data_IF_747324637921
#
_entry.id   IF_747324637921
#
_cell.length_a   1.000
_cell.length_b   1.000
_cell.length_c   1.000
_cell.angle_alpha   90.00
_cell.angle_beta   90.00
_cell.angle_gamma   90.00
#
_symmetry.space_group_name_H-M   'P 1'
#
loop_
_entity.id
_entity.type
_entity.pdbx_description
1 polymer ?
#
# COMPACT_ATOMS: atom_id res chain seq x y z
N UNK A 1 7.92 -54.38 -19.88
CA UNK A 1 8.25 -52.43 -19.24
C UNK A 1 6.96 -52.61 -18.46
N UNK A 2 7.78 -52.55 -16.90
CA UNK A 2 6.83 -52.69 -15.55
C UNK A 2 5.71 -50.67 -15.72
N UNK A 3 5.09 -50.70 -15.65
CA UNK A 3 4.65 -49.66 -15.26
C UNK A 3 4.68 -49.57 -13.32
N UNK A 4 5.61 -48.48 -13.27
CA UNK A 4 5.67 -47.75 -12.02
C UNK A 4 4.76 -46.83 -11.26
N UNK A 5 3.59 -47.17 -10.19
CA UNK A 5 3.09 -46.60 -9.75
C UNK A 5 3.12 -45.30 -8.99
N UNK A 6 3.03 -44.19 -8.50
CA UNK A 6 3.84 -43.33 -7.97
C UNK A 6 3.63 -43.36 -6.54
N UNK A 7 4.52 -43.28 -5.55
CA UNK A 7 4.37 -43.25 -4.08
C UNK A 7 3.40 -41.92 -4.02
N UNK A 8 2.69 -42.07 -2.92
CA UNK A 8 1.82 -40.74 -2.22
C UNK A 8 2.80 -40.60 -0.82
N UNK A 9 3.51 -39.59 -0.77
CA UNK A 9 3.97 -38.97 0.65
C UNK A 9 2.83 -38.75 1.34
N UNK A 10 3.24 -38.72 2.61
CA UNK A 10 2.27 -38.20 3.46
C UNK A 10 2.17 -36.59 3.73
N UNK A 11 1.37 -36.03 3.51
CA UNK A 11 0.92 -35.12 3.93
C UNK A 11 1.12 -34.17 5.30
N UNK A 12 1.75 -33.17 6.01
CA UNK A 12 2.16 -32.86 7.34
C UNK A 12 1.07 -32.92 8.12
N UNK A 13 0.86 -33.31 9.40
CA UNK A 13 -0.27 -33.81 9.89
C UNK A 13 -0.55 -32.48 10.35
N UNK A 14 -1.67 -31.72 10.08
CA UNK A 14 -2.03 -30.22 10.72
C UNK A 14 -2.82 -30.12 11.69
N UNK A 15 -1.95 -30.37 12.99
CA UNK A 15 -2.09 -30.17 14.03
C UNK A 15 -1.48 -28.31 14.75
N UNK A 16 -1.85 -27.54 14.20
CA UNK A 16 -1.91 -26.43 14.88
C UNK A 16 -3.05 -26.44 15.41
N UNK A 17 -2.78 -26.53 16.90
CA UNK A 17 -3.65 -25.76 17.73
C UNK A 17 -4.26 -24.74 17.26
N UNK A 18 -5.71 -24.21 17.59
CA UNK A 18 -6.48 -23.72 17.15
C UNK A 18 -6.54 -22.67 18.38
N UNK A 19 -5.45 -21.43 18.46
CA UNK A 19 -5.59 -20.45 19.66
C UNK A 19 -6.07 -19.69 19.15
N UNK A 20 -7.40 -19.81 19.88
CA UNK A 20 -8.87 -18.74 19.80
C UNK A 20 -7.77 -17.63 20.92
N UNK A 21 -7.74 -16.69 20.26
CA UNK A 21 -6.96 -15.29 20.93
C UNK A 21 -8.20 -14.74 21.39
N UNK A 22 -8.50 -14.87 22.37
CA UNK A 22 -9.65 -14.07 23.72
C UNK A 22 -9.02 -12.58 23.29
N UNK A 23 -9.52 -11.43 23.04
CA UNK A 23 -9.24 -10.29 22.93
C UNK A 23 -9.15 -10.49 24.48
N UNK A 24 -7.35 -9.56 24.14
CA UNK A 24 -6.54 -9.40 25.27
C UNK A 24 -6.33 -7.76 25.14
N UNK A 25 -6.67 -7.62 26.38
CA UNK A 25 -6.87 -6.13 26.70
C UNK A 25 -5.69 -5.26 26.43
N UNK A 26 -4.44 -5.76 26.19
CA UNK A 26 -2.92 -5.41 25.99
C UNK A 26 -2.79 -4.69 24.84
N UNK A 27 -4.11 -4.19 23.49
CA UNK A 27 -3.48 -3.51 22.55
C UNK A 27 -4.49 -2.06 22.66
N UNK A 28 -5.14 -1.47 23.97
CA UNK A 28 -5.38 -0.21 24.51
C UNK A 28 -4.57 0.27 25.55
N UNK A 29 -3.50 -0.38 25.83
CA UNK A 29 -3.20 0.11 27.40
C UNK A 29 -1.57 1.06 26.68
N UNK A 30 -1.22 0.65 25.64
CA UNK A 30 0.09 1.57 24.75
C UNK A 30 -0.98 3.04 25.04
N UNK A 31 -0.36 4.10 25.96
CA UNK A 31 -0.83 5.18 25.49
C UNK A 31 -0.35 6.42 23.95
N UNK A 32 -1.03 6.72 23.62
CA UNK A 32 -1.06 7.18 22.55
C UNK A 32 0.02 8.36 23.07
N UNK A 33 1.23 8.38 22.40
CA UNK A 33 2.21 9.87 23.04
C UNK A 33 1.65 10.75 22.93
N UNK A 34 1.50 11.80 24.04
CA UNK A 34 1.06 12.99 24.68
C UNK A 34 1.91 13.89 22.95
N UNK A 35 1.18 13.52 21.71
CA UNK A 35 1.00 14.73 20.92
C UNK A 35 1.06 15.70 21.23
N UNK A 36 1.98 16.88 21.52
CA UNK A 36 1.59 18.80 21.84
C UNK A 36 0.62 18.87 20.70
N UNK A 37 -0.48 19.60 21.34
CA UNK A 37 -1.63 20.13 20.04
C UNK A 37 -1.09 21.07 19.21
N UNK A 38 0.40 21.85 19.77
CA UNK A 38 1.14 22.43 18.70
C UNK A 38 2.13 22.17 17.90
N UNK A 39 2.00 20.37 17.86
CA UNK A 39 3.23 19.78 16.69
C UNK A 39 2.23 19.73 15.08
N UNK A 40 1.50 20.48 14.99
CA UNK A 40 0.49 20.93 13.91
C UNK A 40 1.63 21.52 12.94
N UNK A 41 2.45 20.64 12.08
CA UNK A 41 3.40 21.69 11.33
C UNK A 41 2.45 22.47 10.39
N UNK A 42 2.44 23.67 10.96
CA UNK A 42 2.42 24.98 10.19
C UNK A 42 2.74 25.09 8.59
N UNK A 43 2.15 24.74 7.48
CA UNK A 43 2.75 24.27 6.61
C UNK A 43 4.34 24.91 6.45
N UNK A 44 5.36 24.33 6.80
CA UNK A 44 6.30 24.83 6.27
C UNK A 44 6.54 24.58 4.69
N UNK A 45 7.37 25.13 4.25
CA UNK A 45 7.89 25.07 2.93
C UNK A 45 7.60 23.50 2.37
N UNK A 46 8.37 23.38 1.11
CA UNK A 46 8.73 21.37 0.68
C UNK A 46 9.55 21.00 1.37
N UNK A 47 10.72 22.04 1.41
CA UNK A 47 11.91 21.18 2.50
C UNK A 47 12.10 21.24 3.45
N UNK A 48 11.13 21.74 4.42
CA UNK A 48 10.75 21.44 5.77
C UNK A 48 9.93 19.93 5.97
N UNK A 49 8.82 19.58 4.56
CA UNK A 49 8.36 18.77 4.73
C UNK A 49 9.44 17.24 4.20
N UNK A 50 10.20 17.56 3.50
CA UNK A 50 11.36 16.57 3.19
C UNK A 50 12.00 16.98 4.14
N UNK A 51 12.59 17.69 4.82
CA UNK A 51 13.23 17.63 5.88
C UNK A 51 12.66 16.67 7.33
N UNK A 52 11.21 16.65 7.45
CA UNK A 52 10.74 15.99 8.36
C UNK A 52 10.75 14.59 7.89
N UNK A 53 10.63 14.26 6.68
CA UNK A 53 10.17 12.90 6.06
C UNK A 53 11.60 12.20 6.03
N UNK A 54 12.48 12.69 6.12
CA UNK A 54 13.94 12.48 6.17
C UNK A 54 14.26 11.79 7.89
N UNK A 55 14.15 12.56 8.43
CA UNK A 55 14.23 12.12 10.20
C UNK A 55 12.86 10.53 9.82
N UNK A 56 12.24 10.70 9.83
CA UNK A 56 11.24 9.99 9.75
C UNK A 56 11.33 8.36 9.60
N UNK A 57 11.63 8.53 8.60
CA UNK A 57 12.86 8.11 7.18
C UNK A 57 13.68 6.84 8.05
N UNK A 58 14.62 7.30 9.02
CA UNK A 58 15.34 7.26 9.68
C UNK A 58 14.80 6.22 10.82
N UNK A 59 13.83 6.75 11.49
CA UNK A 59 13.22 5.71 12.88
C UNK A 59 12.73 4.63 12.32
N UNK A 60 11.59 4.57 11.04
CA UNK A 60 11.62 3.60 10.38
C UNK A 60 12.47 2.53 9.74
N UNK A 61 13.83 2.88 9.67
CA UNK A 61 14.73 2.09 9.00
C UNK A 61 15.43 0.96 10.76
N UNK A 62 15.43 1.36 11.69
CA UNK A 62 15.71 1.10 12.94
C UNK A 62 15.24 -0.26 12.67
N UNK A 63 13.80 -0.53 12.66
CA UNK A 63 12.76 -1.36 13.12
C UNK A 63 12.48 -2.31 11.92
N UNK A 64 12.98 -1.80 10.30
CA UNK A 64 12.51 -2.48 9.76
C UNK A 64 12.97 -3.62 9.14
N UNK A 65 14.48 -3.96 9.46
CA UNK A 65 15.03 -6.04 9.71
C UNK A 65 13.70 -6.70 10.55
N UNK A 66 13.46 -6.26 11.88
CA UNK A 66 12.47 -6.97 12.96
C UNK A 66 11.50 -7.48 11.99
N UNK A 67 10.66 -6.40 11.99
CA UNK A 67 9.71 -6.27 11.09
C UNK A 67 9.27 -7.37 10.04
N UNK A 68 10.40 -7.21 8.85
CA UNK A 68 10.18 -7.76 7.80
C UNK A 68 10.49 -9.62 8.70
N UNK A 69 11.34 -9.94 9.32
CA UNK A 69 11.80 -11.34 10.03
C UNK A 69 10.67 -11.84 10.71
N UNK A 70 9.85 -11.09 11.06
CA UNK A 70 8.68 -11.28 12.36
C UNK A 70 7.34 -11.71 11.25
N UNK A 71 7.06 -10.61 10.55
CA UNK A 71 6.36 -10.34 9.57
C UNK A 71 4.74 -9.46 10.50
N UNK A 72 5.44 -8.71 11.31
CA UNK A 72 4.75 -7.75 12.17
C UNK A 72 4.17 -6.37 11.76
N UNK A 73 3.39 -6.10 12.34
CA UNK A 73 2.65 -4.29 12.43
C UNK A 73 3.64 -3.95 13.47
N UNK A 74 4.19 -2.63 12.62
CA UNK A 74 4.90 -1.59 13.20
C UNK A 74 4.38 -0.30 13.77
N UNK A 75 3.44 -0.18 15.07
CA UNK A 75 2.77 0.95 15.22
C UNK A 75 3.61 2.13 15.52
N UNK A 76 5.32 2.04 16.34
CA UNK A 76 5.88 2.26 16.29
C UNK A 76 6.14 4.00 15.30
N UNK A 77 6.23 3.23 13.67
CA UNK A 77 6.31 3.83 12.73
C UNK A 77 5.25 4.80 12.13
N UNK A 78 4.28 4.38 12.52
CA UNK A 78 2.89 5.04 11.78
C UNK A 78 3.17 5.90 12.94
N UNK A 79 3.03 6.14 14.24
CA UNK A 79 3.37 7.18 15.44
C UNK A 79 4.48 8.09 14.56
N UNK A 80 5.80 7.88 14.18
CA UNK A 80 6.76 8.47 13.83
C UNK A 80 6.38 9.00 12.69
N UNK A 81 5.41 9.15 11.68
CA UNK A 81 5.03 9.32 10.72
C UNK A 81 4.13 10.76 11.06
N UNK A 82 2.94 10.58 12.14
CA UNK A 82 2.44 11.15 12.97
C UNK A 82 3.13 12.66 13.79
N UNK A 83 4.03 12.29 14.47
CA UNK A 83 4.30 12.95 15.13
C UNK A 83 5.80 13.79 14.45
N UNK A 84 5.86 13.44 12.84
CA UNK A 84 6.64 14.22 12.13
C UNK A 84 5.75 15.11 11.34
N UNK A 85 4.69 14.95 11.55
CA UNK A 85 3.75 16.00 11.14
C UNK A 85 3.01 15.51 9.70
N UNK A 86 3.73 14.54 9.34
CA UNK A 86 3.18 13.96 7.60
C UNK A 86 1.89 12.92 7.89
N UNK A 87 1.29 12.85 9.22
CA UNK A 87 -0.27 11.95 8.93
C UNK A 87 -0.85 12.37 7.83
N UNK A 88 -1.42 13.50 7.88
CA UNK A 88 -2.75 13.99 6.75
C UNK A 88 -2.22 14.75 5.61
N UNK A 89 -0.95 14.26 5.10
CA UNK A 89 0.04 14.58 4.18
C UNK A 89 -0.79 15.67 3.28
N UNK A 90 -2.22 14.93 2.34
CA UNK A 90 -2.20 15.63 1.47
C UNK A 90 -4.03 15.82 1.84
N UNK A 91 -4.46 16.14 3.03
CA UNK A 91 -5.43 16.57 3.02
C UNK A 91 -5.76 18.09 3.30
N UNK A 92 -6.04 18.84 2.66
CA UNK A 92 -6.39 21.11 2.67
C UNK A 92 -6.40 21.28 3.86
N UNK A 93 -6.71 20.69 4.62
CA UNK A 93 -7.12 20.76 6.07
C UNK A 93 -5.90 20.48 7.32
N UNK A 94 -5.14 19.76 6.43
CA UNK A 94 -3.92 19.12 6.83
C UNK A 94 -2.60 20.18 6.42
N UNK A 95 -1.44 19.64 5.72
CA UNK A 95 -0.20 19.88 4.94
C UNK A 95 -0.86 20.50 3.45
N UNK A 96 -1.52 20.04 2.35
CA UNK A 96 -2.19 20.31 1.41
C UNK A 96 -1.19 19.68 0.90
N UNK A 97 -0.70 19.35 0.52
CA UNK A 97 0.68 18.54 -0.22
C UNK A 97 0.42 18.03 -1.40
N UNK A 98 0.69 18.66 -2.50
CA UNK A 98 0.79 18.14 -3.74
C UNK A 98 0.79 17.04 -4.10
N UNK A 99 0.82 16.28 -5.23
CA UNK A 99 1.59 14.85 -5.80
C UNK A 99 2.55 14.64 -5.80
N UNK A 100 3.49 16.04 -6.38
CA UNK A 100 4.93 15.82 -6.31
C UNK A 100 5.59 15.49 -5.28
N UNK A 101 5.16 16.10 -4.06
CA UNK A 101 5.51 16.42 -2.73
C UNK A 101 4.94 15.10 -1.78
N UNK A 102 3.99 14.66 -1.96
CA UNK A 102 3.52 13.20 -1.50
C UNK A 102 4.62 12.12 -2.20
N UNK A 103 4.76 12.07 -3.61
CA UNK A 103 5.83 11.23 -4.02
C UNK A 103 7.00 11.21 -3.58
N UNK A 104 7.51 12.46 -2.98
CA UNK A 104 8.85 12.48 -2.21
C UNK A 104 8.87 11.79 -0.95
N UNK A 105 8.06 12.47 -0.35
CA UNK A 105 7.67 11.58 0.67
C UNK A 105 7.96 10.21 1.15
N UNK A 106 6.58 9.88 -0.26
CA UNK A 106 6.90 8.50 -0.07
C UNK A 106 7.96 7.71 -0.19
N UNK A 107 8.77 8.00 -1.21
CA UNK A 107 10.04 7.79 -1.86
C UNK A 107 11.05 7.70 -0.43
N UNK A 108 11.02 8.60 0.33
CA UNK A 108 11.94 8.70 1.40
C UNK A 108 11.54 7.79 2.73
N UNK A 109 10.49 7.31 3.21
CA UNK A 109 9.78 6.70 3.51
C UNK A 109 10.11 5.29 3.06
N UNK A 110 9.96 4.87 1.95
CA UNK A 110 10.19 3.91 1.70
C UNK A 110 11.33 3.44 1.85
N UNK A 111 12.49 4.10 1.86
CA UNK A 111 13.95 3.40 2.14
C UNK A 111 14.11 3.49 3.31
N UNK A 112 13.17 3.83 4.25
CA UNK A 112 13.47 3.14 5.86
C UNK A 112 13.05 1.94 5.97
N UNK A 113 11.18 1.72 5.41
CA UNK A 113 10.32 0.74 5.55
C UNK A 113 9.38 0.86 4.62
N UNK A 114 9.91 0.33 3.24
CA UNK A 114 8.37 0.07 2.30
C UNK A 114 7.37 -0.74 2.62
N UNK A 115 7.27 -1.67 3.47
CA UNK A 115 5.81 -2.28 4.11
C UNK A 115 5.14 -0.82 4.78
N UNK A 116 5.78 -0.08 5.67
CA UNK A 116 5.31 0.76 6.44
C UNK A 116 4.50 1.86 5.79
N UNK A 117 5.58 2.27 4.63
CA UNK A 117 5.34 3.22 3.75
C UNK A 117 4.24 2.84 2.61
N UNK A 118 3.97 1.68 2.29
CA UNK A 118 2.95 0.94 1.65
C UNK A 118 1.64 1.37 2.52
N UNK A 119 1.58 0.91 3.77
CA UNK A 119 0.31 1.01 4.82
C UNK A 119 -0.05 2.40 4.70
N UNK A 120 0.79 3.81 4.22
CA UNK A 120 0.69 5.10 4.22
C UNK A 120 0.26 5.51 3.35
N UNK A 121 0.58 4.90 2.15
CA UNK A 121 0.18 5.25 0.47
C UNK A 121 -1.10 4.98 1.18
N UNK A 122 -1.65 3.63 1.58
CA UNK A 122 -3.24 3.11 0.91
C UNK A 122 -3.71 4.57 1.84
N UNK A 123 -3.60 5.16 3.05
CA UNK A 123 -4.53 5.90 3.53
C UNK A 123 -4.55 7.11 3.14
N UNK A 124 -3.29 7.52 2.42
CA UNK A 124 -3.16 8.83 1.94
C UNK A 124 -4.14 8.89 0.95
N UNK A 125 -4.02 7.93 -0.15
CA UNK A 125 -4.78 7.76 -1.11
C UNK A 125 -6.54 7.89 -0.84
N UNK A 126 -6.54 7.06 0.36
CA UNK A 126 -8.23 7.20 0.53
C UNK A 126 -8.58 8.45 1.38
N UNK A 127 -7.72 9.51 1.88
CA UNK A 127 -7.92 10.46 2.84
C UNK A 127 -8.38 11.41 1.51
N UNK A 128 -7.57 11.02 0.19
CA UNK A 128 -7.64 11.98 -0.78
C UNK A 128 -8.89 11.84 -1.49
N UNK A 129 -9.71 10.69 -1.56
CA UNK A 129 -11.20 10.30 -2.32
C UNK A 129 -11.67 11.24 -1.42
N UNK A 130 -11.87 11.06 0.13
CA UNK A 130 -12.91 12.02 0.80
C UNK A 130 -13.41 13.28 0.87
N UNK A 131 -12.00 13.89 0.25
CA UNK A 131 -12.18 15.38 -0.16
C UNK A 131 -12.00 15.88 -1.05
N UNK A 132 -11.46 14.79 -2.30
CA UNK A 132 -11.87 15.14 -3.64
C UNK A 132 -13.12 14.08 -4.04
N UNK A 133 -14.23 15.08 -3.86
CA UNK A 133 -15.43 13.90 -3.65
C UNK A 133 -16.39 15.25 -4.40
N UNK A 134 -16.11 15.59 -5.39
CA UNK A 134 -17.22 16.49 -6.48
C UNK A 134 -18.33 16.05 -6.87
N UNK A 135 -19.14 14.81 -6.50
CA UNK A 135 -20.34 14.39 -7.09
C UNK A 135 -20.82 14.48 -5.55
N UNK A 136 -20.53 14.34 -4.42
CA UNK A 136 -20.91 14.67 -2.95
C UNK A 136 -21.32 13.40 -2.53
N UNK A 137 -20.81 12.29 -2.99
CA UNK A 137 -21.72 11.01 -2.59
C UNK A 137 -21.11 10.63 -1.14
N UNK A 138 -20.57 11.03 -0.33
CA UNK A 138 -20.14 11.04 1.23
C UNK A 138 -20.58 12.03 2.00
N UNK A 139 -21.41 11.23 2.73
CA UNK A 139 -22.26 11.51 3.89
C UNK A 139 -21.28 12.79 4.42
N UNK A 140 -21.69 13.62 4.48
CA UNK A 140 -20.75 15.09 5.14
C UNK A 140 -20.55 14.86 6.53
N UNK A 141 -21.24 14.19 7.63
CA UNK A 141 -21.05 13.69 8.89
C UNK A 141 -19.90 12.41 9.15
N UNK A 142 -19.87 11.63 8.16
CA UNK A 142 -19.17 10.42 7.79
C UNK A 142 -17.72 10.99 7.34
N UNK A 143 -17.59 11.70 6.70
CA UNK A 143 -16.56 12.53 5.66
C UNK A 143 -15.56 13.07 7.32
N UNK A 144 -16.67 13.97 7.52
CA UNK A 144 -15.75 14.92 8.86
C UNK A 144 -15.44 14.22 9.71
N UNK A 145 -16.07 12.92 10.31
CA UNK A 145 -15.63 12.37 11.34
C UNK A 145 -14.56 11.76 11.08
N UNK A 146 -13.82 11.32 9.70
CA UNK A 146 -13.21 9.93 9.52
C UNK A 146 -12.01 11.03 9.45
N UNK A 147 -12.26 12.43 8.54
CA UNK A 147 -11.22 13.68 8.45
C UNK A 147 -10.65 13.98 9.98
N UNK A 148 -11.39 14.57 10.64
CA UNK A 148 -11.25 14.74 12.63
C UNK A 148 -10.37 13.91 13.07
N UNK A 149 -10.88 12.34 13.19
CA UNK A 149 -9.88 11.08 13.58
C UNK A 149 -8.86 11.09 13.32
N UNK A 150 -8.33 11.30 11.72
CA UNK A 150 -7.08 11.45 10.97
C UNK A 150 -6.38 12.77 11.73
N UNK A 151 -7.30 14.13 11.48
CA UNK A 151 -6.09 15.27 12.09
C UNK A 151 -5.65 15.00 13.49
N UNK A 152 -6.75 13.96 14.69
CA UNK A 152 -6.09 13.98 15.79
C UNK A 152 -5.05 13.28 15.73
N UNK A 153 -5.11 12.02 14.86
CA UNK A 153 -4.01 10.94 15.57
C UNK A 153 -3.80 10.30 14.35
N UNK A 154 -3.24 8.91 14.68
CA UNK A 154 -2.96 7.66 13.94
C UNK A 154 -4.50 6.70 13.62
N UNK A 155 -5.70 7.64 12.80
CA UNK A 155 -6.58 6.94 12.25
C UNK A 155 -6.31 6.28 10.97
N UNK A 156 -5.59 5.07 10.22
CA UNK A 156 -5.33 4.93 9.33
C UNK A 156 -7.20 4.00 8.48
N UNK A 157 -6.81 4.46 7.37
CA UNK A 157 -8.00 4.29 5.91
C UNK A 157 -7.39 3.35 5.11
N UNK A 158 -7.90 2.39 4.89
CA UNK A 158 -8.07 1.75 3.27
C UNK A 158 -9.34 1.05 3.00
N UNK A 159 -9.13 0.95 1.23
CA UNK A 159 -10.24 0.35 0.81
C UNK A 159 -9.68 -1.31 0.59
N UNK A 160 -11.04 -2.68 1.32
CA UNK A 160 -11.07 -3.49 0.79
C UNK A 160 -11.15 -3.77 -0.52
N UNK A 161 -10.91 -4.53 -1.00
CA UNK A 161 -11.49 -4.90 -2.33
C UNK A 161 -11.37 -6.04 -2.94
N UNK A 162 -10.27 -6.91 -2.38
CA UNK A 162 -9.73 -7.97 -3.06
C UNK A 162 -10.88 -9.18 -2.18
N UNK A 163 -11.12 -10.04 -3.25
CA UNK A 163 -12.10 -11.10 -2.81
C UNK A 163 -11.34 -12.75 -3.00
N UNK A 164 -11.45 -13.30 -2.48
CA UNK A 164 -10.67 -15.03 -2.65
C UNK A 164 -11.51 -15.57 -4.20
N UNK A 165 -12.59 -15.80 -4.39
CA UNK A 165 -13.26 -15.80 -5.07
C UNK A 165 -13.30 -15.18 -6.66
N UNK A 166 -13.09 -13.58 -6.24
CA UNK A 166 -13.89 -12.86 -7.55
C UNK A 166 -12.00 -12.18 -8.18
N UNK A 167 -11.08 -12.22 -6.85
CA UNK A 167 -9.79 -11.81 -7.37
C UNK A 167 -10.39 -9.77 -7.16
N UNK A 168 -9.21 -9.63 -7.62
CA UNK A 168 -9.39 -7.75 -7.92
C UNK A 168 -10.33 -7.17 -8.86
N UNK A 169 -11.03 -6.64 -8.51
CA UNK A 169 -12.40 -5.87 -8.75
C UNK A 169 -12.15 -5.38 -10.38
N UNK A 170 -10.97 -4.88 -10.22
CA UNK A 170 -10.23 -4.34 -11.59
C UNK A 170 -10.62 -5.36 -12.83
N UNK A 171 -11.24 -6.36 -12.63
CA UNK A 171 -11.94 -7.09 -13.68
C UNK A 171 -12.98 -7.37 -13.90
N UNK A 172 -14.33 -6.62 -13.06
CA UNK A 172 -14.88 -6.73 -13.39
C UNK A 172 -15.94 -7.57 -12.31
N UNK A 173 -17.50 -7.90 -11.93
CA UNK A 173 -17.86 -8.75 -11.47
C UNK A 173 -18.58 -7.97 -10.08
N UNK A 174 -19.30 -9.47 -9.87
CA UNK A 174 -20.24 -8.75 -7.94
C UNK A 174 -19.43 -9.23 -7.30
N UNK A 175 -19.02 -8.65 -6.21
CA UNK A 175 -18.54 -8.76 -4.86
C UNK A 175 -18.91 -9.97 -4.29
N UNK A 176 -18.58 -10.63 -3.71
CA UNK A 176 -19.64 -11.53 -3.02
C UNK A 176 -19.84 -11.76 -1.75
N UNK A 177 -18.85 -10.36 -0.93
CA UNK A 177 -19.90 -9.31 0.33
C UNK A 177 -20.56 -8.25 0.29
N UNK A 178 -21.37 -9.05 1.32
CA UNK A 178 -23.01 -8.36 1.10
C UNK A 178 -23.67 -7.67 1.47
N UNK A 179 -24.00 -6.64 2.07
CA UNK A 179 -24.76 -5.41 2.87
C UNK A 179 -26.81 -6.00 2.38
N UNK A 180 -27.10 -6.57 3.53
CA UNK A 180 -28.69 -6.68 3.44
C UNK A 180 -29.25 -5.78 4.34
N UNK A 181 -30.37 -4.99 3.98
CA UNK A 181 -31.15 -4.11 4.64
C UNK A 181 -31.47 -4.80 5.97
N UNK A 182 -31.31 -4.38 7.51
CA UNK A 182 -31.59 -5.19 8.31
C UNK A 182 -32.80 -4.17 8.91
N UNK A 183 -32.82 -4.67 10.48
CA UNK A 183 -33.72 -3.17 11.54
C UNK A 183 -32.49 -3.96 12.98
N UNK A 184 -31.63 -3.10 12.89
CA UNK A 184 -30.78 -2.89 13.99
C UNK A 184 -31.55 -3.40 15.74
N UNK A 185 -30.82 -3.74 16.52
CA UNK A 185 -31.05 -4.10 18.01
C UNK A 185 -32.08 -2.54 18.64
N UNK A 186 -31.52 -1.47 18.11
CA UNK A 186 -32.17 -0.11 18.43
C UNK A 186 -33.62 0.21 17.52
N UNK A 187 -34.11 -0.84 16.66
CA UNK A 187 -34.87 -0.46 16.07
C UNK A 187 -35.29 0.31 14.84
N UNK A 188 -33.87 0.88 14.52
CA UNK A 188 -33.47 1.65 13.77
C UNK A 188 -32.76 0.86 12.01
N UNK A 189 -32.92 1.29 11.11
CA UNK A 189 -32.42 0.70 9.53
C UNK A 189 -31.34 0.51 9.80
N UNK A 190 -30.49 -0.33 9.09
CA UNK A 190 -29.02 -0.80 9.35
C UNK A 190 -28.32 -1.57 8.08
N UNK A 191 -27.34 -1.73 7.80
CA UNK A 191 -26.61 -2.58 6.93
C UNK A 191 -26.18 -3.89 7.61
N UNK A 192 -26.64 -4.81 6.98
CA UNK A 192 -25.81 -6.03 8.11
C UNK A 192 -24.92 -6.67 7.28
N UNK A 193 -23.89 -6.25 6.97
CA UNK A 193 -22.53 -6.78 6.70
C UNK A 193 -21.87 -8.04 6.78
N UNK A 194 -21.95 -9.20 5.82
CA UNK A 194 -21.45 -10.43 5.86
C UNK A 194 -20.35 -10.42 4.25
N UNK A 195 -19.11 -11.00 4.50
CA UNK A 195 -18.09 -11.43 3.40
C UNK A 195 -17.04 -11.34 3.87
N UNK A 196 -16.03 -11.26 3.40
CA UNK A 196 -14.07 -11.68 3.68
C UNK A 196 -13.51 -11.68 2.42
N UNK A 197 -12.57 -10.08 2.76
CA UNK A 197 -11.76 -9.74 1.99
C UNK A 197 -10.03 -9.76 2.27
N UNK A 198 -9.27 -10.02 1.41
CA UNK A 198 -8.35 -10.79 1.45
C UNK A 198 -7.31 -9.42 1.29
N UNK A 199 -5.80 -9.51 1.34
CA UNK A 199 -4.97 -8.51 0.89
C UNK A 199 -5.10 -7.03 1.49
N UNK A 200 -5.54 -7.09 2.66
CA UNK A 200 -6.26 -6.22 3.55
C UNK A 200 -4.60 -5.34 4.40
N UNK A 201 -4.53 -4.54 3.19
CA UNK A 201 -2.58 -3.91 4.10
C UNK A 201 -3.07 -2.95 5.05
N UNK A 202 -2.53 -3.54 6.27
CA UNK A 202 -2.42 -2.72 7.35
C UNK A 202 -3.24 -3.02 8.36
N UNK A 203 -4.25 -4.25 8.20
CA UNK A 203 -4.90 -4.60 8.27
C UNK A 203 -5.12 -4.51 10.38
N UNK A 204 -3.94 -4.60 11.24
CA UNK A 204 -3.57 -4.38 12.59
C UNK A 204 -4.07 -2.60 13.00
N UNK A 205 -3.34 -1.95 12.14
CA UNK A 205 -3.80 -0.55 12.33
C UNK A 205 -5.11 0.08 12.02
N UNK A 206 -5.71 -0.31 10.95
CA UNK A 206 -6.76 0.45 10.42
C UNK A 206 -7.86 0.83 11.56
N UNK A 207 -8.39 2.03 11.02
CA UNK A 207 -9.18 2.39 12.10
C UNK A 207 -10.55 2.75 11.19
N UNK A 208 -10.74 2.77 9.62
CA UNK A 208 -11.66 2.91 8.94
C UNK A 208 -11.27 1.79 7.51
N UNK A 209 -12.55 1.48 6.90
CA UNK A 209 -12.05 0.08 6.18
C UNK A 209 -13.31 0.21 5.68
N UNK A 210 -12.80 1.23 4.41
CA UNK A 210 -13.56 1.25 3.06
C UNK A 210 -14.15 -0.14 2.05
N UNK A 211 -15.25 -0.72 2.74
CA UNK A 211 -15.02 -2.49 2.25
C UNK A 211 -16.31 -2.42 0.93
N UNK A 212 -15.34 -2.72 -0.17
CA UNK A 212 -16.54 -3.17 -1.76
C UNK A 212 -17.12 -4.02 -1.55
N UNK A 213 -18.64 -3.84 -1.76
CA UNK A 213 -19.30 -4.82 -1.33
C UNK A 213 -20.73 -4.67 -2.54
N UNK A 214 -21.30 -5.25 -2.38
CA UNK A 214 -22.86 -5.34 -3.49
C UNK A 214 -23.74 -5.32 -1.69
N UNK A 215 -25.38 -4.94 -2.53
CA UNK A 215 -26.45 -5.30 -1.31
C UNK A 215 -26.78 -6.23 -1.98
N UNK A 216 -28.31 -6.84 -1.41
CA UNK A 216 -28.95 -8.48 -1.34
C UNK A 216 -29.22 -8.02 -2.45
N UNK A 217 -29.58 -9.34 -3.13
CA UNK A 217 -30.43 -9.80 -4.87
C UNK A 217 -31.47 -9.47 -4.68
N UNK A 218 -32.15 -9.59 -3.61
CA UNK A 218 -33.62 -8.96 -3.27
C UNK A 218 -33.69 -7.57 -2.67
N UNK A 219 -32.34 -6.64 -2.72
CA UNK A 219 -32.58 -5.09 -2.24
C UNK A 219 -34.14 -4.53 -2.77
N UNK A 220 -35.04 -3.89 -2.48
CA UNK A 220 -36.05 -3.08 -2.64
C UNK A 220 -35.40 -2.55 -4.56
N UNK A 221 -34.34 -0.98 -4.26
CA UNK A 221 -33.84 -0.45 -4.99
C UNK A 221 -32.91 -1.40 -6.09
N UNK A 222 -32.95 -2.75 -6.36
CA UNK A 222 -32.04 -3.71 -6.75
C UNK A 222 -30.93 -3.41 -6.66
N UNK A 223 -30.22 -4.76 -7.43
CA UNK A 223 -29.11 -4.88 -6.59
C UNK A 223 -27.78 -3.71 -7.00
N UNK A 224 -27.11 -3.38 -6.15
CA UNK A 224 -25.86 -1.81 -6.13
C UNK A 224 -24.56 -2.72 -5.81
N UNK A 225 -24.01 -1.95 -5.91
CA UNK A 225 -22.32 -2.52 -5.91
C UNK A 225 -21.57 -0.86 -5.23
N UNK A 226 -20.85 -0.80 -4.56
CA UNK A 226 -20.13 0.13 -3.64
C UNK A 226 -19.83 -0.02 -2.23
N UNK A 227 -19.10 1.18 -1.64
CA UNK A 227 -18.88 0.86 -0.57
C UNK A 227 -19.35 1.03 0.85
N UNK A 228 -19.02 0.18 1.82
CA UNK A 228 -19.26 -0.20 3.04
C UNK A 228 -18.56 0.00 3.89
N UNK A 229 -18.52 1.57 4.73
CA UNK A 229 -17.81 2.59 5.98
C UNK A 229 -18.08 1.24 6.88
N UNK A 230 -16.69 0.64 7.20
CA UNK A 230 -17.13 0.11 8.53
C UNK A 230 -15.58 0.65 9.91
N UNK A 231 -16.11 1.11 10.75
CA UNK A 231 -15.12 1.03 12.02
C UNK A 231 -14.56 -0.40 12.01
N UNK A 232 -13.24 -0.09 12.55
CA UNK A 232 -12.59 -0.94 12.28
C UNK A 232 -13.05 -2.10 13.82
N UNK A 233 -13.56 -1.47 15.28
CA UNK A 233 -13.53 -1.89 15.82
C UNK A 233 -15.49 -2.11 16.07
N UNK A 234 -16.06 -2.33 15.06
CA UNK A 234 -17.23 -2.71 14.75
C UNK A 234 -17.32 -4.25 15.44
N UNK A 235 -18.29 -4.53 16.04
CA UNK A 235 -18.50 -6.23 16.38
C UNK A 235 -18.99 -6.68 15.29
N UNK A 236 -18.62 -7.76 15.32
CA UNK A 236 -18.33 -8.71 13.79
C UNK A 236 -17.26 -8.99 13.21
N UNK A 237 -16.51 -7.84 13.04
CA UNK A 237 -15.53 -7.67 12.27
C UNK A 237 -14.31 -8.41 12.84
N UNK A 238 -13.49 -9.08 12.10
CA UNK A 238 -12.62 -10.47 12.42
C UNK A 238 -10.92 -9.99 12.06
N UNK A 239 -9.99 -10.10 11.92
CA UNK A 239 -9.02 -10.44 11.34
C UNK A 239 -8.18 -11.18 11.30
N UNK A 240 -8.47 -11.98 10.72
CA UNK A 240 -7.11 -13.54 10.17
C UNK A 240 -6.24 -13.31 9.92
N UNK A 241 -5.13 -14.08 10.87
CA UNK A 241 -3.78 -13.92 10.44
C UNK A 241 -3.31 -14.96 8.84
N UNK A 242 -3.05 -14.53 8.12
CA UNK A 242 -2.72 -14.65 6.54
C UNK A 242 -1.58 -14.56 5.84
N UNK A 243 -1.12 -13.63 6.27
CA UNK A 243 -0.29 -12.53 5.51
C UNK A 243 0.97 -13.08 5.60
N UNK A 244 0.90 -14.11 5.13
CA UNK A 244 2.71 -15.00 5.24
C UNK A 244 3.28 -15.10 3.95
N UNK A 245 4.13 -13.81 3.52
CA UNK A 245 4.43 -13.24 2.03
C UNK A 245 5.85 -13.39 1.86
N UNK A 246 6.44 -13.58 0.54
CA UNK A 246 7.71 -13.11 0.50
C UNK A 246 8.42 -11.86 0.46
N UNK A 247 7.60 -10.75 0.65
CA UNK A 247 8.62 -9.55 0.51
C UNK A 247 6.98 -8.82 1.01
N UNK A 248 7.13 -7.49 1.46
CA UNK A 248 6.08 -6.46 2.21
C UNK A 248 5.65 -7.09 3.67
N UNK A 249 6.05 -8.15 4.19
CA UNK A 249 6.14 -8.62 5.08
C UNK A 249 5.41 -8.03 6.72
N UNK A 250 5.88 -6.69 6.56
CA UNK A 250 5.75 -6.43 7.61
C UNK A 250 4.28 -5.09 7.77
N UNK A 251 3.72 -4.97 5.94
CA UNK A 251 2.37 -4.65 5.40
C UNK A 251 0.91 -5.29 6.04
N UNK A 252 1.62 -6.79 6.98
CA UNK A 252 0.23 -7.06 7.67
C UNK A 252 -1.06 -7.07 6.87
N UNK A 253 -0.85 -7.32 5.66
CA UNK A 253 -2.26 -7.73 4.39
C UNK A 253 -2.92 -8.76 4.92
N UNK A 254 -3.42 -8.76 5.84
CA UNK A 254 -4.11 -10.11 6.85
C UNK A 254 -5.38 -10.33 5.73
N UNK A 255 -6.31 -11.04 6.06
CA UNK A 255 -7.64 -11.38 5.56
C UNK A 255 -8.51 -10.53 6.78
N UNK A 256 -9.75 -10.19 6.22
CA UNK A 256 -10.74 -9.16 7.19
C UNK A 256 -11.72 -10.12 6.59
N UNK A 257 -12.61 -10.42 7.74
CA UNK A 257 -14.07 -10.89 7.96
C UNK A 257 -15.12 -10.37 8.48
N UNK A 258 -16.14 -10.14 7.98
CA UNK A 258 -17.15 -9.59 8.50
C UNK A 258 -18.55 -10.54 8.83
N UNK A 259 -18.52 -10.79 9.90
CA UNK A 259 -20.08 -11.87 10.27
C UNK A 259 -20.96 -10.57 11.00
N UNK A 260 -22.40 -10.61 10.48
CA UNK A 260 -23.43 -9.77 10.54
C UNK A 260 -22.61 -8.64 10.83
N UNK A 261 -22.01 -7.80 10.75
CA UNK A 261 -21.68 -6.38 11.19
C UNK A 261 -22.89 -5.42 10.45
N UNK A 262 -23.37 -4.65 11.85
CA UNK A 262 -24.11 -3.98 11.76
C UNK A 262 -23.54 -2.48 11.67
N UNK A 263 -24.18 -1.77 10.01
CA UNK A 263 -23.73 -0.31 9.99
C UNK A 263 -24.76 0.64 9.65
N UNK A 264 -24.79 1.50 10.20
CA UNK A 264 -26.16 2.76 9.78
C UNK A 264 -26.09 2.92 8.58
N UNK A 265 -27.01 3.28 7.69
CA UNK A 265 -27.57 3.08 6.43
C UNK A 265 -26.39 4.12 5.54
N UNK A 266 -26.15 5.60 6.39
CA UNK A 266 -25.49 6.54 5.65
C UNK A 266 -23.98 5.73 5.18
N UNK A 267 -23.73 4.53 6.44
CA UNK A 267 -22.32 4.18 5.83
C UNK A 267 -22.09 3.09 4.58
N UNK A 268 -23.25 3.14 3.67
CA UNK A 268 -22.85 2.82 2.45
C UNK A 268 -23.33 3.47 1.23
N UNK A 269 -21.68 4.08 0.53
CA UNK A 269 -21.55 5.17 0.18
C UNK A 269 -21.41 4.61 -1.61
N UNK A 270 -21.92 5.79 -2.51
CA UNK A 270 -21.77 5.24 -3.71
C UNK A 270 -21.95 4.20 -4.20
N UNK A 271 -23.34 3.96 -3.54
CA UNK A 271 -24.01 2.49 -4.42
C UNK A 271 -24.50 3.49 -6.04
N UNK A 272 -24.56 1.63 -6.44
CA UNK A 272 -25.23 2.13 -8.47
C UNK A 272 -25.39 0.54 -8.76
N UNK A 273 -25.72 0.72 -10.17
CA UNK A 273 -25.72 -0.22 -10.68
C UNK A 273 -24.72 -1.28 -11.09
N UNK A 274 -24.62 -3.17 -11.22
CA UNK A 274 -23.57 -3.45 -11.54
C UNK A 274 -23.44 -2.86 -13.44
N UNK A 275 -21.96 -3.02 -13.47
CA UNK A 275 -21.73 -2.80 -14.47
C UNK A 275 -21.91 -1.16 -15.30
N UNK A 276 -22.03 -0.43 -14.08
CA UNK A 276 -21.87 1.01 -13.67
C UNK A 276 -20.26 1.52 -14.51
N UNK A 277 -19.85 2.17 -15.45
CA UNK A 277 -18.07 2.84 -15.49
C UNK A 277 -17.86 3.07 -14.11
N UNK A 278 -16.44 3.27 -14.25
CA UNK A 278 -15.47 3.31 -13.01
C UNK A 278 -16.00 5.47 -12.99
N UNK A 279 -16.09 5.74 -11.54
CA UNK A 279 -16.74 7.18 -11.51
C UNK A 279 -14.90 7.87 -11.91
N UNK A 280 -15.17 9.08 -12.55
CA UNK A 280 -13.50 9.80 -12.89
C UNK A 280 -12.74 10.24 -11.56
N UNK A 281 -13.48 10.22 -10.25
CA UNK A 281 -12.56 10.26 -9.18
C UNK A 281 -11.83 9.27 -8.72
N UNK A 282 -12.61 8.09 -9.07
CA UNK A 282 -12.05 6.72 -9.04
C UNK A 282 -11.30 6.60 -9.92
N UNK A 283 -11.07 7.43 -11.30
CA UNK A 283 -9.81 7.39 -11.85
C UNK A 283 -8.77 8.12 -11.99
N UNK A 284 -8.90 9.33 -11.34
CA UNK A 284 -8.02 10.61 -10.82
C UNK A 284 -7.21 9.56 -9.56
N UNK A 285 -7.71 9.15 -8.70
CA UNK A 285 -7.22 8.23 -7.29
C UNK A 285 -6.73 6.90 -7.72
N UNK A 286 -6.82 6.35 -8.77
CA UNK A 286 -6.21 5.15 -9.59
C UNK A 286 -4.81 5.91 -9.47
N UNK A 287 -4.84 7.48 -10.45
CA UNK A 287 -3.31 8.07 -10.59
C UNK A 287 -2.21 8.55 -9.83
N UNK A 288 -3.36 8.75 -8.35
CA UNK A 288 -2.44 9.06 -7.32
C UNK A 288 -1.92 7.67 -6.56
N UNK A 289 -2.52 6.65 -6.69
CA UNK A 289 -2.30 5.55 -5.78
C UNK A 289 -1.01 5.01 -6.67
N UNK A 290 -1.08 4.48 -7.90
CA UNK A 290 -0.24 4.20 -8.79
C UNK A 290 1.27 5.04 -8.91
N UNK A 291 0.84 6.52 -8.62
CA UNK A 291 2.47 7.30 -8.29
C UNK A 291 3.21 7.11 -7.21
N UNK A 292 2.06 7.11 -6.16
CA UNK A 292 2.93 6.73 -4.74
C UNK A 292 3.12 5.45 -5.09
N UNK A 293 2.52 4.83 -5.16
CA UNK A 293 3.20 3.29 -5.32
C UNK A 293 4.54 2.67 -6.43
N UNK A 294 4.91 3.91 -7.58
CA UNK A 294 5.77 3.77 -8.07
C UNK A 294 7.12 4.85 -7.27
N UNK A 295 6.66 5.80 -6.23
CA UNK A 295 7.62 6.39 -5.17
C UNK A 295 8.17 5.51 -4.18
N UNK A 296 7.19 3.97 -3.92
CA UNK A 296 7.57 3.32 -2.61
C UNK A 296 9.02 2.53 -3.50
N UNK A 297 8.72 1.73 -4.41
CA UNK A 297 9.63 1.36 -5.64
C UNK A 297 10.74 1.89 -6.01
N UNK A 298 10.62 3.10 -6.17
CA UNK A 298 12.15 4.09 -6.58
C UNK A 298 12.93 4.07 -5.37
N UNK A 299 12.68 4.27 -4.36
CA UNK A 299 13.00 4.06 -2.91
C UNK A 299 13.53 3.08 -2.25
N UNK A 300 12.92 1.95 -2.75
CA UNK A 300 13.44 0.36 -2.54
C UNK A 300 14.73 0.34 -3.27
N UNK A 301 14.69 0.40 -4.65
CA UNK A 301 15.74 0.48 -5.19
C UNK A 301 17.06 1.42 -4.55
N UNK A 302 16.96 2.68 -4.20
CA UNK A 302 17.75 3.99 -3.83
C UNK A 302 18.44 2.73 -2.70
N UNK A 303 17.69 2.50 -2.05
CA UNK A 303 17.99 2.12 -0.52
C UNK A 303 18.95 0.37 -0.49
N UNK A 304 18.92 -0.10 -1.87
CA UNK A 304 19.46 -0.80 -2.11
C UNK A 304 20.53 -0.50 -2.74
N UNK A 305 20.82 -0.01 -3.80
CA UNK A 305 21.78 0.68 -4.32
C UNK A 305 22.98 1.29 -3.62
N UNK A 306 22.23 2.36 -2.29
CA UNK A 306 23.20 2.88 -1.03
C UNK A 306 23.98 1.69 -0.61
N UNK A 307 22.97 0.73 -0.05
CA UNK A 307 23.81 -0.33 0.82
C UNK A 307 24.49 -1.08 0.07
N UNK A 308 24.57 -1.16 -1.57
CA UNK A 308 25.05 -2.03 -2.25
C UNK A 308 26.61 -1.18 -2.11
N UNK A 309 26.66 -0.09 -2.78
CA UNK A 309 27.71 0.89 -2.91
C UNK A 309 28.61 1.26 -1.66
N UNK A 310 27.94 1.15 -0.08
CA UNK A 310 28.94 1.04 1.06
C UNK A 310 29.30 -0.16 1.23
N UNK A 311 28.58 -0.95 1.12
CA UNK A 311 29.24 -2.75 1.01
C UNK A 311 30.45 -2.81 0.17
N UNK A 312 30.18 -1.94 -1.13
CA UNK A 312 31.36 -2.32 -1.80
C UNK A 312 32.86 -1.72 -1.25
N UNK A 313 32.29 -0.63 -1.18
CA UNK A 313 33.54 0.20 -0.65
C UNK A 313 34.22 0.01 0.84
N UNK A 314 33.23 -0.86 1.44
CA UNK A 314 34.06 -1.50 2.97
C UNK A 314 34.65 -2.33 2.55
N UNK A 315 34.06 -3.40 1.58
CA UNK A 315 34.69 -4.82 1.75
C UNK A 315 36.13 -4.57 0.82
N UNK A 316 37.06 -5.25 1.32
CA UNK A 316 38.81 -5.59 1.17
C UNK A 316 38.92 -6.74 1.23
N UNK A 317 38.68 -7.63 0.10
CA UNK A 317 39.47 -9.15 -0.37
C UNK A 317 41.21 -8.87 0.33
N UNK A 318 41.57 -9.49 0.70
CA UNK A 318 43.19 -9.76 1.03
C UNK A 318 43.91 -9.93 0.17
N UNK A 319 43.09 -10.96 -1.03
CA UNK A 319 43.77 -11.02 -2.54
C UNK A 319 44.08 -9.90 -3.61
N UNK A 320 43.43 -8.63 -2.78
CA UNK A 320 43.40 -7.44 -4.00
C UNK A 320 43.88 -6.04 -3.14
N UNK A 321 43.71 -6.45 -1.71
CA UNK A 321 43.98 -5.28 -0.82
C UNK A 321 43.50 -3.88 -0.93
N UNK A 322 42.58 -4.11 -1.73
CA UNK A 322 41.72 -2.60 -2.15
C UNK A 322 40.76 -3.17 -2.07
N UNK A 323 39.77 -1.90 -1.63
CA UNK A 323 38.06 -2.09 -1.95
C UNK A 323 37.67 -2.39 -3.25
N UNK A 324 36.44 -3.55 -3.14
CA UNK A 324 35.50 -3.95 -4.32
C UNK A 324 35.42 -3.10 -5.45
N UNK A 325 34.90 -1.35 -4.84
CA UNK A 325 34.61 -0.32 -5.00
C UNK A 325 35.82 0.23 -6.11
N UNK A 326 36.88 0.07 -6.32
CA UNK A 326 38.02 -0.07 -7.33
C UNK A 326 37.71 -0.39 -8.24
N UNK A 327 37.24 -1.39 -8.52
CA UNK A 327 37.17 -2.68 -9.42
C UNK A 327 36.08 -2.11 -10.64
N UNK A 328 36.63 -1.98 -12.04
CA UNK A 328 35.83 -1.49 -13.18
C UNK A 328 34.52 -2.43 -13.47
N UNK A 329 34.12 -3.77 -13.11
CA UNK A 329 32.96 -4.13 -13.07
C UNK A 329 32.29 -3.89 -12.27
N UNK A 330 32.83 -3.49 -10.82
CA UNK A 330 31.60 -3.11 -9.90
C UNK A 330 30.97 -2.09 -10.30
N UNK A 331 31.96 -0.76 -10.53
CA UNK A 331 31.72 0.43 -11.25
C UNK A 331 30.53 0.65 -12.10
N UNK A 332 30.84 -0.55 -13.34
CA UNK A 332 30.13 -0.42 -14.35
C UNK A 332 28.65 -1.30 -14.02
N UNK A 333 28.07 -1.81 -13.04
CA UNK A 333 27.47 -2.49 -12.48
C UNK A 333 26.61 -1.43 -11.69
N UNK A 334 27.35 -0.52 -10.71
CA UNK A 334 26.56 0.40 -10.07
C UNK A 334 25.89 1.50 -10.74
N UNK A 335 26.86 2.05 -11.98
CA UNK A 335 26.36 2.53 -13.11
C UNK A 335 25.10 2.49 -13.50
N UNK A 336 24.92 1.02 -13.92
CA UNK A 336 24.15 0.49 -14.60
C UNK A 336 22.57 0.69 -13.57
N UNK A 337 22.63 0.10 -12.26
CA UNK A 337 21.82 0.57 -11.11
C UNK A 337 21.24 1.83 -11.09
N UNK A 338 22.50 2.94 -11.22
CA UNK A 338 22.24 4.16 -10.86
C UNK A 338 21.23 4.75 -12.35
N UNK A 339 21.63 4.11 -13.66
CA UNK A 339 20.45 5.03 -15.02
C UNK A 339 19.07 3.88 -15.11
N UNK A 340 19.09 2.81 -13.78
CA UNK A 340 17.65 2.66 -13.69
C UNK A 340 16.97 3.25 -12.49
N UNK A 341 17.85 3.94 -11.46
CA UNK A 341 17.32 4.85 -10.53
C UNK A 341 16.81 6.09 -11.03
N UNK A 342 17.80 6.47 -11.86
CA UNK A 342 17.28 8.38 -12.40
C UNK A 342 16.10 8.18 -13.62
N UNK A 343 16.10 7.01 -14.76
CA UNK A 343 15.12 6.89 -15.18
C UNK A 343 13.59 6.89 -14.19
N UNK A 344 13.97 6.07 -13.21
CA UNK A 344 12.49 5.96 -12.76
C UNK A 344 12.18 7.37 -12.12
N UNK A 345 13.06 8.05 -11.47
CA UNK A 345 13.23 9.26 -11.02
C UNK A 345 12.29 10.31 -12.07
N UNK A 346 12.91 10.14 -13.14
CA UNK A 346 12.53 11.37 -14.31
C UNK A 346 11.00 11.11 -14.77
N UNK A 347 10.90 9.67 -14.77
CA UNK A 347 9.37 9.16 -14.98
C UNK A 347 8.46 9.63 -14.28
N UNK A 348 8.90 9.40 -13.07
CA UNK A 348 7.92 9.60 -11.56
C UNK A 348 7.64 11.15 -11.81
N UNK A 349 8.83 11.81 -11.99
CA UNK A 349 8.88 13.15 -11.25
C UNK A 349 8.43 14.21 -12.33
N UNK A 350 8.48 14.12 -13.76
CA UNK A 350 7.78 14.37 -14.76
C UNK A 350 6.32 13.93 -14.68
N UNK A 351 5.93 12.78 -14.36
CA UNK A 351 4.32 12.30 -14.27
C UNK A 351 3.21 13.26 -13.15
N UNK A 352 4.04 14.00 -11.75
CA UNK A 352 3.72 13.82 -10.84
C UNK A 352 3.69 15.51 -11.57
N UNK A 353 4.59 16.05 -11.92
CA UNK A 353 4.83 17.53 -11.88
C UNK A 353 3.49 17.94 -13.22
N UNK A 354 3.36 17.22 -14.35
CA UNK A 354 1.86 16.93 -15.00
C UNK A 354 0.61 17.05 -14.44
N UNK A 355 0.40 16.31 -13.25
CA UNK A 355 -0.42 16.44 -12.67
C UNK A 355 -0.97 17.26 -11.86
N UNK A 356 0.05 17.75 -11.07
CA UNK A 356 -0.09 19.06 -10.17
C UNK A 356 -0.53 20.21 -10.72
N UNK A 357 0.30 20.66 -12.79
CA UNK A 357 -0.28 22.02 -12.94
C UNK A 357 -1.49 21.73 -13.14
N UNK A 358 -2.29 20.82 -13.45
CA UNK A 358 -3.61 20.98 -13.50
C UNK A 358 -4.11 20.81 -15.37
N UNK A 359 -5.23 21.05 -15.95
CA UNK A 359 -5.94 21.42 -17.01
C UNK A 359 -5.29 20.56 -18.02
N UNK A 360 -5.44 20.55 -19.08
CA UNK A 360 -4.46 19.60 -20.25
C UNK A 360 -3.50 18.60 -20.39
N UNK A 361 -2.39 19.61 -19.26
CA UNK A 361 -1.22 19.10 -18.81
C UNK A 361 -1.38 17.14 -18.46
N UNK A 362 -2.39 17.66 -17.01
CA UNK A 362 -2.71 16.60 -16.14
C UNK A 362 -3.76 15.65 -17.39
N UNK A 363 -4.62 16.07 -17.68
CA UNK A 363 -5.35 15.20 -18.83
C UNK A 363 -4.44 14.62 -20.08
N UNK A 364 -3.73 15.20 -20.29
CA UNK A 364 -2.50 14.60 -21.54
C UNK A 364 -1.58 13.29 -20.64
N UNK A 365 -1.11 13.48 -19.64
CA UNK A 365 -0.19 12.69 -18.80
C UNK A 365 -0.99 11.31 -18.01
N UNK A 366 -2.41 11.78 -17.54
CA UNK A 366 -2.64 10.96 -16.85
C UNK A 366 -3.04 8.88 -17.29
N UNK A 367 -3.21 9.01 -18.89
CA UNK A 367 -3.02 7.76 -19.18
C UNK A 367 -1.86 7.01 -19.17
N UNK A 368 -0.50 8.29 -18.79
CA UNK A 368 0.65 7.37 -18.87
C UNK A 368 1.12 6.64 -18.08
N UNK A 369 0.19 6.86 -16.54
CA UNK A 369 0.85 6.08 -15.14
C UNK A 369 0.79 4.94 -15.64
N UNK A 370 0.23 3.81 -16.03
CA UNK A 370 -0.20 2.64 -15.99
C UNK A 370 1.24 2.00 -16.87
N UNK A 371 1.84 2.70 -18.26
CA UNK A 371 2.83 2.30 -18.51
C UNK A 371 4.41 2.41 -17.47
N UNK A 372 3.89 4.14 -17.37
CA UNK A 372 5.02 4.29 -16.02
C UNK A 372 5.23 2.92 -14.99
N UNK A 373 4.71 2.89 -14.69
CA UNK A 373 4.42 1.81 -13.46
C UNK A 373 5.20 0.84 -13.79
N UNK A 374 4.87 0.23 -15.49
CA UNK A 374 4.97 -1.39 -15.83
C UNK A 374 6.75 -1.42 -16.34
N UNK A 375 7.73 0.60 -16.45
CA UNK A 375 9.01 0.51 -16.54
C UNK A 375 9.42 0.85 -15.36
N UNK A 376 8.81 1.11 -14.52
CA UNK A 376 9.71 1.65 -13.40
C UNK A 376 9.96 0.21 -12.42
N UNK A 377 8.90 -0.81 -12.20
CA UNK A 377 8.81 -1.74 -11.01
C UNK A 377 10.06 -2.68 -11.88
N UNK A 378 9.51 -3.21 -13.43
CA UNK A 378 10.53 -3.85 -13.95
C UNK A 378 12.33 -3.26 -13.97
N UNK A 379 12.44 -1.71 -13.91
CA UNK A 379 13.26 -1.56 -13.71
C UNK A 379 14.48 -1.63 -12.18
N UNK A 380 13.14 -1.45 -10.93
CA UNK A 380 13.65 -1.77 -9.78
C UNK A 380 13.93 -3.28 -9.63
N UNK A 381 13.12 -4.09 -10.38
CA UNK A 381 13.63 -5.62 -9.55
C UNK A 381 15.47 -6.23 -10.36
N UNK A 382 15.26 -5.48 -11.87
CA UNK A 382 16.04 -5.46 -12.45
C UNK A 382 17.53 -5.20 -11.98
N UNK A 383 17.40 -4.28 -11.27
CA UNK A 383 18.89 -3.29 -10.93
C UNK A 383 19.18 -4.26 -9.41
N UNK A 384 17.84 -4.64 -8.81
CA UNK A 384 18.12 -5.33 -7.44
C UNK A 384 18.54 -6.51 -7.57
N UNK A 385 18.13 -7.11 -9.09
CA UNK A 385 18.56 -8.62 -9.16
C UNK A 385 20.47 -8.62 -9.46
N UNK A 386 20.58 -7.63 -10.05
CA UNK A 386 21.56 -7.10 -10.60
C UNK A 386 22.42 -6.86 -9.23
N UNK A 387 22.48 -5.99 -8.43
CA UNK A 387 23.11 -5.94 -7.29
C UNK A 387 23.57 -7.45 -6.51
N UNK A 388 22.32 -8.13 -6.52
CA UNK A 388 22.51 -9.50 -5.36
C UNK A 388 23.30 -10.79 -5.99
N UNK A 389 23.21 -10.34 -7.63
CA UNK A 389 24.25 -11.45 -8.59
C UNK A 389 25.37 -10.86 -8.57
N UNK A 390 26.11 -9.53 -8.08
CA UNK A 390 27.37 -9.03 -8.37
C UNK A 390 28.01 -9.40 -7.22
N UNK A 391 27.49 -9.82 -6.02
CA UNK A 391 28.19 -10.43 -4.79
C UNK A 391 27.98 -10.67 -3.63
N UNK A 392 27.29 -12.13 -4.63
CA UNK A 392 26.53 -13.30 -4.24
C UNK A 392 26.51 -13.95 -2.91
N UNK A 393 26.94 -14.72 -2.20
CA UNK A 393 26.69 -15.01 -0.74
C UNK A 393 26.06 -14.30 -0.47
N UNK A 394 26.61 -13.00 -0.11
CA UNK A 394 26.31 -12.17 0.86
C UNK A 394 25.08 -11.20 0.72
N UNK A 395 24.80 -10.85 -0.42
CA UNK A 395 23.25 -10.90 -1.30
C UNK A 395 22.06 -11.51 -0.60
N UNK A 396 22.51 -12.79 -0.45
CA UNK A 396 21.07 -13.55 -0.35
C UNK A 396 21.01 -14.01 1.51
N UNK A 397 22.02 -13.46 1.92
CA UNK A 397 22.06 -13.50 3.55
C UNK A 397 21.26 -13.07 4.34
N UNK A 398 20.50 -13.40 5.19
CA UNK A 398 19.50 -12.60 5.73
C UNK A 398 20.74 -11.44 7.09
N UNK A 399 21.08 -11.44 7.07
CA UNK A 399 22.28 -10.67 7.85
C UNK A 399 22.42 -9.29 7.18
N UNK A 400 21.88 -9.33 5.93
CA UNK A 400 22.18 -7.76 4.94
C UNK A 400 20.77 -7.46 4.50
N UNK A 401 20.73 -6.36 4.33
CA UNK A 401 19.15 -5.93 3.87
C UNK A 401 19.02 -6.33 2.37
N UNK A 402 20.15 -6.39 1.57
CA UNK A 402 19.58 -6.43 0.32
C UNK A 402 18.66 -7.73 0.09
N UNK A 403 18.83 -8.59 0.18
CA UNK A 403 17.64 -9.60 0.16
C UNK A 403 16.08 -9.16 0.18
N UNK A 404 16.12 -8.36 1.35
CA UNK A 404 14.88 -7.54 1.80
C UNK A 404 14.40 -6.82 1.05
N UNK A 405 15.17 -6.18 0.23
CA UNK A 405 15.03 -4.94 -0.87
C UNK A 405 14.60 -5.61 -2.19
N UNK A 406 15.35 -7.15 -2.28
CA UNK A 406 14.70 -7.35 -3.61
C UNK A 406 13.59 -8.03 -3.65
N UNK A 407 13.47 -8.64 -2.01
CA UNK A 407 12.26 -9.55 -1.91
C UNK A 407 10.86 -8.31 -1.59
N UNK A 408 10.92 -7.40 -1.17
CA UNK A 408 9.89 -6.16 -1.50
C UNK A 408 9.39 -5.69 -2.89
N UNK A 409 10.59 -5.84 -3.76
CA UNK A 409 10.58 -5.23 -5.27
C UNK A 409 9.52 -6.19 -6.21
N UNK A 410 9.94 -7.67 -5.85
CA UNK A 410 8.98 -8.32 -6.42
C UNK A 410 7.43 -7.97 -6.30
N UNK A 411 7.03 -7.67 -5.12
CA UNK A 411 5.49 -7.19 -4.64
C UNK A 411 5.44 -6.46 -5.52
N UNK A 412 6.10 -5.56 -6.30
CA UNK A 412 5.73 -4.32 -7.26
C UNK A 412 4.63 -4.93 -8.63
N UNK A 413 4.96 -6.34 -8.93
CA UNK A 413 4.26 -6.80 -9.87
C UNK A 413 3.03 -7.05 -9.68
N UNK A 414 2.73 -7.19 -8.44
CA UNK A 414 0.83 -7.76 -7.97
C UNK A 414 0.19 -6.79 -8.03
N UNK A 415 0.60 -5.30 -7.78
CA UNK A 415 0.06 -4.14 -7.72
C UNK A 415 -0.94 -4.00 -8.79
N UNK A 416 -2.33 -3.69 -8.50
CA UNK A 416 -3.10 -2.96 -9.97
C UNK A 416 -2.58 -1.65 -10.38
N UNK A 417 -2.81 -1.34 -11.95
CA UNK A 417 -2.76 -2.20 -12.80
C UNK A 417 -1.57 -3.18 -13.07
N UNK A 418 -1.93 -4.55 -13.33
CA UNK A 418 -0.83 -5.63 -13.74
C UNK A 418 -0.03 -5.32 -15.36
N UNK A 419 1.04 -5.80 -15.26
CA UNK A 419 1.52 -5.39 -16.57
C UNK A 419 1.17 -6.37 -18.28
N UNK A 420 0.92 -7.53 -17.53
CA UNK A 420 -0.60 -8.40 -18.55
C UNK A 420 -1.23 -7.59 -18.85
N UNK A 421 -1.99 -6.94 -18.46
CA UNK A 421 -2.95 -6.28 -18.61
C UNK A 421 -2.85 -4.94 -19.20
N UNK A 422 -1.67 -3.54 -18.96
CA UNK A 422 -1.63 -2.66 -19.18
C UNK A 422 -0.58 -3.17 -20.43
N UNK A 423 0.05 -4.39 -20.93
CA UNK A 423 1.14 -4.25 -22.11
C UNK A 423 -0.72 -4.54 -22.96
N UNK A 424 -1.18 -5.34 -22.78
CA UNK A 424 -2.11 -5.36 -23.69
C UNK A 424 -2.98 -4.63 -24.30
N UNK A 425 -3.42 -3.42 -23.42
CA UNK A 425 -4.50 -2.39 -23.64
C UNK A 425 -3.66 -1.76 -24.26
N UNK A 426 -2.35 -1.44 -24.16
CA UNK A 426 -1.32 -0.43 -24.98
C UNK A 426 -1.27 -0.80 -26.07
N UNK A 427 -1.00 -2.03 -26.41
CA UNK A 427 -1.04 -2.72 -27.81
C UNK A 427 -1.84 -2.97 -28.35
N UNK A 428 -2.99 -3.05 -27.65
CA UNK A 428 -4.18 -3.06 -28.82
C UNK A 428 -4.88 -1.28 -28.82
N UNK A 429 -4.33 -1.00 -28.22
CA UNK A 429 -4.49 1.13 -28.84
C UNK A 429 -3.34 1.38 -29.93
N UNK A 430 -2.53 0.80 -29.78
CA UNK A 430 -1.15 1.39 -31.34
C UNK A 430 -1.92 0.54 -32.39
N UNK A 431 -2.48 -0.34 -32.10
CA UNK A 431 -2.91 -1.28 -33.60
C UNK A 431 -3.76 -1.02 -34.06
N UNK A 432 -5.27 -0.34 -33.13
CA UNK A 432 -6.31 -0.08 -33.86
C UNK A 432 -6.38 1.67 -34.26
N UNK A 433 -4.85 2.27 -34.78
CA UNK A 433 -4.49 3.52 -35.53
C UNK A 433 -4.19 3.11 -36.54
#
# INVERSE_FOLDING_TARGET
>A
FTCNTPRRFPGPSNQRSRMTITTSQDASDVPAPDVPADARLRAGGPAEILAAADRAADLLAEGADRHDREGSYAPENIAAIWAAGLGNLTLPSGVGADLTTAARVVERLAQGDPATALIYVMHLAHLRILVDDPGGIWPVELRDRIVAESLAGPALVNALRVEPELGTPARGGVPATRGVRAVGANGQPVWRLNGRKIYSTGSYGLRWMNVWGATGTDDPDGQRIGWFVVPADTPGVEIVDTWDHLGMRASVSHDVVFHDVELPFGHAVGLQAPGAGPDPAALRTLGWISALLIAIYTGVLKSGRDWLAGYLNERVPTNLGASLATLPRFQSAVGEIETLAYTNERLLYSFTADIDAGGDRAAAAGPGISIIKVVVTNNVIRGLESALGLIGNPGLSYHHPLQRHYRNALCSRIHTPQDDVVLTATGRSVLAR
#
